data_IF_901884969337
#
_entry.id   IF_901884969337
#
_cell.length_a   1.000
_cell.length_b   1.000
_cell.length_c   1.000
_cell.angle_alpha   90.00
_cell.angle_beta   90.00
_cell.angle_gamma   90.00
#
_symmetry.space_group_name_H-M   'P 1'
#
loop_
_entity.id
_entity.type
_entity.pdbx_description
1 polymer ?
#
# COMPACT_ATOMS: atom_id res chain seq x y z
N UNK A 1 -12.62 14.25 9.05
CA UNK A 1 -12.14 12.68 9.42
C UNK A 1 -11.69 13.22 11.08
N UNK A 2 -11.00 13.71 11.64
CA UNK A 2 -10.18 13.90 12.88
C UNK A 2 -11.12 14.77 13.73
N UNK A 3 -12.14 15.43 13.10
CA UNK A 3 -13.65 16.20 14.09
C UNK A 3 -14.48 14.92 15.12
N UNK A 4 -15.01 13.99 13.85
CA UNK A 4 -15.62 12.88 14.15
C UNK A 4 -15.10 11.93 14.92
N UNK A 5 -14.41 11.67 14.96
CA UNK A 5 -13.13 10.33 16.12
C UNK A 5 -13.47 10.56 17.24
N UNK A 6 -14.01 9.54 18.31
CA UNK A 6 -14.53 9.27 19.32
C UNK A 6 -13.00 8.42 19.73
N UNK A 7 -12.91 7.82 19.47
CA UNK A 7 -11.86 6.55 20.13
C UNK A 7 -10.25 7.16 20.07
N UNK A 8 -9.82 7.27 21.56
CA UNK A 8 -8.51 7.89 22.30
C UNK A 8 -7.46 8.01 20.94
N UNK A 9 -7.25 6.72 21.23
CA UNK A 9 -6.13 6.16 20.44
C UNK A 9 -6.15 6.16 18.72
N UNK A 10 -7.17 6.28 18.21
CA UNK A 10 -7.23 6.41 16.84
C UNK A 10 -7.18 7.74 16.08
N UNK A 11 -7.83 9.19 17.63
CA UNK A 11 -7.31 10.21 17.61
C UNK A 11 -6.06 10.39 17.42
N UNK A 12 -5.19 10.32 18.02
CA UNK A 12 -3.67 10.55 18.48
C UNK A 12 -3.06 9.96 16.98
N UNK A 13 -3.65 8.52 16.35
CA UNK A 13 -2.61 7.92 14.90
C UNK A 13 -3.28 9.04 14.30
N UNK A 14 -4.37 9.24 13.94
CA UNK A 14 -4.97 10.43 13.03
C UNK A 14 -4.26 11.67 12.89
N UNK A 15 -3.63 12.07 14.22
CA UNK A 15 -3.06 13.29 14.36
C UNK A 15 -1.40 13.03 13.77
N UNK A 16 -0.98 12.10 14.58
CA UNK A 16 0.34 11.86 13.55
C UNK A 16 0.12 11.51 12.03
N UNK A 17 -0.88 11.58 11.61
CA UNK A 17 -0.93 11.13 10.00
C UNK A 17 -0.65 12.83 9.66
N UNK A 18 -1.19 13.88 10.20
CA UNK A 18 -1.22 15.11 9.91
C UNK A 18 0.21 15.63 9.90
N UNK A 19 0.69 15.31 11.22
CA UNK A 19 2.10 15.51 11.22
C UNK A 19 3.21 14.93 10.21
N UNK A 20 2.85 13.85 10.41
CA UNK A 20 3.80 13.03 9.00
C UNK A 20 3.70 13.56 7.14
N UNK A 21 2.34 13.60 7.24
CA UNK A 21 2.14 14.53 6.13
C UNK A 21 2.42 15.80 6.15
N UNK A 22 2.54 16.91 6.83
CA UNK A 22 3.51 18.10 6.88
C UNK A 22 4.69 18.18 6.93
N UNK A 23 5.44 17.05 7.28
CA UNK A 23 6.99 16.55 7.23
C UNK A 23 7.15 16.03 5.91
N UNK A 24 6.36 15.87 5.01
CA UNK A 24 6.80 14.98 3.14
C UNK A 24 7.67 14.52 3.51
N UNK A 25 7.75 13.16 3.73
CA UNK A 25 9.08 12.38 3.84
C UNK A 25 9.23 11.71 2.52
N UNK A 26 10.51 11.12 2.73
CA UNK A 26 11.14 10.65 1.39
C UNK A 26 9.79 8.75 1.62
N UNK A 27 9.81 8.18 0.58
CA UNK A 27 8.78 6.83 0.81
C UNK A 27 9.89 5.98 1.76
N UNK A 28 11.35 5.75 1.83
CA UNK A 28 11.86 4.95 2.72
C UNK A 28 11.57 5.42 4.01
N UNK A 29 11.37 6.91 4.24
CA UNK A 29 11.16 7.48 5.78
C UNK A 29 9.35 7.40 5.83
N UNK A 30 8.63 7.19 5.08
CA UNK A 30 7.59 7.17 5.15
C UNK A 30 7.19 5.19 5.30
N UNK A 31 7.69 4.83 4.64
CA UNK A 31 7.61 3.22 5.50
C UNK A 31 8.18 3.13 6.39
N UNK A 32 9.45 3.24 7.01
CA UNK A 32 9.86 3.13 8.69
C UNK A 32 8.82 3.68 9.23
N UNK A 33 8.12 5.21 9.31
CA UNK A 33 7.16 5.57 9.82
C UNK A 33 5.91 4.96 10.00
N UNK A 34 4.98 4.46 8.73
CA UNK A 34 3.59 4.07 9.07
C UNK A 34 4.46 2.84 9.71
N UNK A 35 5.14 1.81 9.33
CA UNK A 35 5.63 0.70 10.25
C UNK A 35 5.81 0.60 11.98
N UNK A 36 5.96 1.75 12.51
CA UNK A 36 6.09 2.00 13.60
C UNK A 36 5.01 1.84 14.48
N UNK A 37 4.72 0.59 14.90
CA UNK A 37 3.68 0.12 15.55
C UNK A 37 2.97 1.33 16.72
N UNK A 38 4.08 1.88 17.72
CA UNK A 38 3.71 3.00 18.47
C UNK A 38 3.29 4.08 17.97
N UNK A 39 3.30 4.28 17.18
CA UNK A 39 2.60 5.49 16.76
C UNK A 39 1.34 5.53 15.08
N UNK A 40 1.81 4.49 14.55
CA UNK A 40 0.90 3.95 13.34
C UNK A 40 0.61 2.42 13.55
N UNK A 41 1.35 1.91 12.85
CA UNK A 41 1.20 0.20 12.78
C UNK A 41 0.19 0.18 11.32
N UNK A 42 0.65 -1.19 10.52
CA UNK A 42 0.42 -1.74 9.32
C UNK A 42 -0.64 -3.18 9.52
N UNK A 43 -1.13 -3.39 10.44
CA UNK A 43 -1.25 -5.20 10.70
C UNK A 43 -2.75 -4.56 10.59
N UNK A 44 -4.14 -5.89 10.43
CA UNK A 44 -5.13 -6.00 10.26
C UNK A 44 -6.03 -5.54 11.30
N UNK A 45 -5.95 -4.72 12.44
CA UNK A 45 -6.53 -4.17 13.24
C UNK A 45 -6.26 -2.57 12.82
N UNK A 46 -7.87 -2.27 13.06
CA UNK A 46 -8.58 -0.86 12.60
C UNK A 46 -7.66 0.19 12.59
N UNK A 47 -6.66 0.38 14.20
CA UNK A 47 -6.20 0.98 14.76
C UNK A 47 -4.62 1.24 14.03
N UNK A 48 -4.42 0.00 13.44
CA UNK A 48 -2.82 0.12 12.95
C UNK A 48 -3.71 0.55 11.11
N UNK A 49 -4.56 -0.67 10.67
CA UNK A 49 -4.78 -0.17 9.09
C UNK A 49 -5.42 1.44 8.48
N UNK A 50 -6.30 1.57 9.29
CA UNK A 50 -7.07 2.88 9.20
C UNK A 50 -5.79 4.57 9.14
N UNK A 51 -5.26 4.47 10.08
CA UNK A 51 -4.39 5.90 9.77
C UNK A 51 -3.32 5.74 8.74
N UNK A 52 -3.08 4.55 8.54
CA UNK A 52 -2.14 4.23 7.01
C UNK A 52 -2.87 4.60 5.89
N UNK A 53 -4.06 3.85 5.51
CA UNK A 53 -4.42 4.02 4.56
C UNK A 53 -5.12 5.54 4.55
N UNK A 54 -5.75 6.39 5.19
CA UNK A 54 -5.74 7.78 5.18
C UNK A 54 -4.74 8.60 4.91
N UNK A 55 -3.62 7.93 5.36
CA UNK A 55 -2.02 9.05 4.85
C UNK A 55 -1.85 8.86 3.57
N UNK A 56 -1.88 7.59 3.11
CA UNK A 56 -1.75 7.07 1.64
C UNK A 56 -2.21 7.86 0.98
N UNK A 57 -3.68 7.82 0.85
CA UNK A 57 -4.72 8.67 -0.02
C UNK A 57 -4.66 9.88 0.05
N UNK A 58 -4.06 10.29 1.38
CA UNK A 58 -4.33 12.01 1.38
C UNK A 58 -3.16 12.45 0.43
N UNK A 59 -1.61 11.85 0.84
CA UNK A 59 -0.76 11.76 0.25
C UNK A 59 -0.30 11.76 -1.25
N UNK A 60 -1.12 10.77 -1.83
CA UNK A 60 -1.07 10.36 -3.11
C UNK A 60 -2.65 10.43 -3.54
N UNK A 61 -3.12 10.94 -3.19
CA UNK A 61 -4.30 11.84 -3.92
C UNK A 61 -4.45 12.06 -5.61
N UNK A 62 -3.31 12.71 -6.13
CA UNK A 62 -2.61 13.35 -7.54
C UNK A 62 -2.46 11.76 -8.45
N UNK A 63 -2.21 10.56 -7.69
CA UNK A 63 -1.43 9.59 -8.88
C UNK A 63 -2.10 8.37 -8.13
N UNK A 64 -3.11 8.03 -8.76
CA UNK A 64 -3.68 6.39 -8.10
C UNK A 64 -2.25 5.11 -8.16
N UNK A 65 -1.56 5.78 -9.30
CA UNK A 65 -0.31 4.59 -9.47
C UNK A 65 0.41 4.63 -8.44
N UNK A 66 1.18 5.98 -8.67
CA UNK A 66 1.98 5.98 -7.28
C UNK A 66 1.62 5.95 -5.86
N UNK A 67 -0.54 5.93 -5.59
CA UNK A 67 -0.55 5.96 -4.28
C UNK A 67 -0.73 4.16 -3.94
N UNK A 68 -1.24 3.61 -5.30
CA UNK A 68 -1.53 2.00 -4.91
C UNK A 68 -0.19 1.56 -4.78
N UNK A 69 1.06 1.62 -5.28
CA UNK A 69 2.11 1.04 -5.28
C UNK A 69 3.19 1.57 -3.88
N UNK A 70 2.53 2.94 -3.67
CA UNK A 70 3.18 2.92 -2.21
C UNK A 70 2.51 2.20 -0.84
N UNK A 71 1.06 2.03 -1.25
CA UNK A 71 0.39 1.44 -0.42
C UNK A 71 0.68 -0.38 -0.43
N UNK A 72 1.14 -0.97 -1.26
CA UNK A 72 1.90 -1.70 -1.43
C UNK A 72 2.77 -2.08 -0.50
N UNK A 73 3.99 -1.06 -1.41
CA UNK A 73 5.47 -0.95 -0.51
C UNK A 73 5.31 -0.91 1.23
N UNK A 74 4.43 -0.46 1.79
CA UNK A 74 4.74 0.24 2.95
C UNK A 74 3.67 -0.82 3.79
N UNK A 75 2.46 -1.70 3.08
CA UNK A 75 1.85 -2.48 3.79
C UNK A 75 2.42 -4.38 3.67
N UNK A 76 3.57 -4.14 2.83
CA UNK A 76 4.67 -5.41 3.01
C UNK A 76 4.73 -5.59 4.61
N UNK A 77 4.77 -6.40 5.10
CA UNK A 77 5.05 -7.10 6.40
C UNK A 77 4.29 -6.78 6.96
N UNK A 78 2.70 -6.96 7.01
CA UNK A 78 1.51 -6.76 7.49
C UNK A 78 1.00 -6.71 6.69
N UNK A 79 -0.34 -6.10 6.47
CA UNK A 79 -2.00 -6.08 6.07
C UNK A 79 -1.54 -5.86 4.39
N UNK A 80 -0.72 -6.96 3.69
CA UNK A 80 -0.90 -6.23 2.54
C UNK A 80 -2.10 -6.50 1.37
N UNK A 81 -3.05 -7.37 1.73
CA UNK A 81 -4.17 -7.15 0.79
C UNK A 81 -5.26 -6.24 0.91
N UNK A 82 -5.44 -5.70 2.52
CA UNK A 82 -6.15 -5.18 2.97
C UNK A 82 -6.37 -3.04 2.55
N UNK A 83 -4.99 -3.07 3.39
CA UNK A 83 -4.57 -1.87 2.76
C UNK A 83 -4.40 -1.03 1.61
N UNK A 84 -3.73 -1.84 0.78
CA UNK A 84 -3.75 -1.80 -0.63
C UNK A 84 -5.53 -1.67 -1.15
N UNK A 85 -6.17 -2.63 -0.93
CA UNK A 85 -7.56 -2.89 -1.51
C UNK A 85 -8.42 -1.57 -1.07
N UNK A 86 -8.07 -0.76 -0.30
CA UNK A 86 -8.81 -0.04 0.87
C UNK A 86 -8.14 1.74 0.29
N UNK A 87 -7.01 1.48 -0.06
CA UNK A 87 -6.34 3.03 -0.91
C UNK A 87 -7.24 3.11 -2.44
N UNK A 88 -6.93 1.32 -2.98
CA UNK A 88 -7.45 1.12 -4.05
C UNK A 88 -8.80 1.57 -4.52
N UNK A 89 -9.10 1.34 -4.07
CA UNK A 89 -10.80 1.55 -3.90
C UNK A 89 -11.26 2.93 -3.71
N UNK A 90 -10.72 3.81 -2.64
CA UNK A 90 -10.93 5.48 -2.50
C UNK A 90 -10.33 6.10 -4.07
N UNK A 91 -9.04 5.62 -3.94
CA UNK A 91 -7.99 6.35 -5.20
C UNK A 91 -8.96 5.96 -6.58
N UNK A 92 -9.62 4.40 -6.70
CA UNK A 92 -10.63 4.14 -7.92
C UNK A 92 -11.39 4.69 -8.04
N UNK A 93 -12.30 4.82 -6.83
CA UNK A 93 -13.49 6.23 -6.85
C UNK A 93 -13.11 7.41 -7.20
N UNK A 94 -11.87 8.19 -6.56
CA UNK A 94 -11.62 9.66 -7.14
C UNK A 94 -10.94 9.44 -8.50
N UNK A 95 -10.54 8.53 -9.13
CA UNK A 95 -9.97 8.90 -10.36
C UNK A 95 -10.48 8.04 -11.54
N UNK A 96 -11.58 7.75 -11.54
CA UNK A 96 -12.35 6.61 -12.12
C UNK A 96 -11.77 5.33 -12.68
N UNK A 97 -12.25 4.62 -13.09
CA UNK A 97 -11.80 3.07 -13.58
C UNK A 97 -10.19 2.84 -15.08
N UNK A 98 -11.00 4.31 -15.62
CA UNK A 98 -9.67 4.40 -16.59
C UNK A 98 -8.69 4.69 -16.73
N UNK A 99 -8.17 5.04 -15.76
CA UNK A 99 -6.62 5.81 -14.63
C UNK A 99 -5.93 3.92 -14.22
N UNK A 100 -6.90 3.43 -14.19
CA UNK A 100 -5.82 1.72 -13.98
C UNK A 100 -4.79 1.79 -14.97
N UNK A 101 -3.52 1.34 -14.84
CA UNK A 101 -3.08 0.54 -15.84
C UNK A 101 -3.32 -0.91 -16.49
N UNK A 102 -3.61 -0.85 -17.87
CA UNK A 102 -4.09 -2.05 -18.43
C UNK A 102 -3.98 -3.54 -17.86
N UNK A 103 -1.86 -2.94 -17.94
CA UNK A 103 -1.63 -4.37 -17.57
C UNK A 103 -1.79 -4.81 -15.83
N UNK A 104 -2.28 -3.94 -14.98
CA UNK A 104 -2.58 -4.20 -14.21
C UNK A 104 -3.77 -5.19 -13.88
N UNK A 105 -4.80 -4.78 -14.15
CA UNK A 105 -6.24 -5.09 -15.12
C UNK A 105 -5.51 -6.69 -15.52
N UNK A 106 -4.84 -6.56 -16.25
CA UNK A 106 -4.87 -8.42 -17.08
C UNK A 106 -4.13 -9.37 -16.21
N UNK A 107 -3.96 -8.71 -15.20
CA UNK A 107 -3.21 -9.71 -14.35
C UNK A 107 -4.23 -10.20 -13.14
N UNK A 108 -5.40 -9.61 -13.27
CA UNK A 108 -6.25 -9.80 -11.69
C UNK A 108 -7.46 -10.95 -12.33
N UNK A 109 -7.31 -12.11 -11.77
CA UNK A 109 -7.84 -12.91 -11.23
C UNK A 109 -9.56 -12.88 -11.71
N UNK A 110 -9.91 -13.23 -12.66
CA UNK A 110 -11.14 -13.84 -13.34
C UNK A 110 -12.49 -14.55 -12.81
N UNK A 111 -11.59 -15.45 -12.15
CA UNK A 111 -12.92 -17.08 -11.91
C UNK A 111 -12.11 -17.96 -13.12
N UNK A 112 -11.65 -17.41 -13.57
CA UNK A 112 -11.88 -18.42 -14.87
C UNK A 112 -10.34 -19.54 -15.12
N UNK A 113 -10.09 -20.80 -15.08
CA UNK A 113 -8.97 -21.19 -15.83
C UNK A 113 -8.39 -21.23 -16.72
N UNK A 114 -8.60 -20.19 -17.71
CA UNK A 114 -8.40 -19.70 -18.72
C UNK A 114 -7.29 -18.60 -18.27
N UNK A 115 -7.18 -17.81 -16.84
CA UNK A 115 -6.65 -17.12 -16.65
C UNK A 115 -4.68 -17.51 -16.18
N UNK A 116 -5.31 -18.91 -15.30
CA UNK A 116 -4.33 -19.79 -15.02
C UNK A 116 -2.72 -20.14 -16.12
N UNK A 117 -3.64 -20.07 -17.31
CA UNK A 117 -3.12 -20.32 -18.63
C UNK A 117 -2.31 -19.21 -18.96
N UNK A 118 -3.24 -18.20 -19.31
CA UNK A 118 -2.59 -16.74 -19.49
C UNK A 118 -1.16 -15.80 -18.36
N UNK A 119 -1.62 -16.20 -17.17
CA UNK A 119 -0.41 -16.39 -16.72
C UNK A 119 0.93 -16.38 -16.51
N UNK A 120 0.55 -17.85 -16.49
CA UNK A 120 1.93 -18.75 -16.82
C UNK A 120 2.59 -18.99 -17.99
N UNK A 121 1.63 -18.69 -19.26
CA UNK A 121 2.48 -18.34 -20.42
C UNK A 121 3.04 -16.35 -20.18
N UNK A 122 2.75 -15.69 -19.83
CA UNK A 122 3.52 -14.69 -19.55
C UNK A 122 4.79 -15.19 -18.77
N UNK A 123 4.44 -15.62 -17.50
CA UNK A 123 5.56 -15.94 -16.87
C UNK A 123 6.84 -16.55 -17.72
N UNK A 124 6.63 -17.59 -18.11
CA UNK A 124 7.94 -18.38 -18.98
C UNK A 124 8.16 -16.96 -19.92
N UNK A 125 7.73 -16.25 -20.66
CA UNK A 125 8.16 -15.47 -21.85
C UNK A 125 8.73 -14.24 -20.90
N UNK A 126 8.57 -13.67 -19.31
CA UNK A 126 9.05 -12.50 -18.64
C UNK A 126 10.06 -13.03 -18.23
N UNK A 127 11.21 -13.49 -18.62
CA UNK A 127 12.66 -13.40 -18.07
C UNK A 127 13.54 -11.91 -18.42
N UNK A 128 12.68 -10.87 -18.78
CA UNK A 128 13.14 -9.81 -18.49
C UNK A 128 12.27 -8.67 -17.76
N UNK A 129 12.62 -8.47 -16.51
CA UNK A 129 12.33 -7.21 -16.03
C UNK A 129 11.25 -7.03 -15.13
N UNK A 130 11.06 -7.85 -14.81
CA UNK A 130 10.03 -7.68 -13.38
C UNK A 130 10.82 -7.93 -12.03
N UNK A 131 10.81 -7.16 -11.52
CA UNK A 131 11.58 -6.91 -10.29
C UNK A 131 11.53 -8.29 -9.40
N UNK A 132 12.36 -8.96 -9.18
CA UNK A 132 12.16 -10.19 -9.02
C UNK A 132 11.54 -10.36 -7.74
N UNK A 133 10.62 -11.04 -7.24
CA UNK A 133 10.04 -11.57 -5.80
C UNK A 133 10.91 -11.69 -4.93
N UNK A 134 11.98 -11.70 -4.96
CA UNK A 134 13.74 -12.12 -4.76
C UNK A 134 13.80 -10.43 -4.31
N UNK A 135 13.91 -9.62 -5.31
CA UNK A 135 14.40 -8.58 -5.12
C UNK A 135 13.65 -7.40 -4.88
N UNK A 136 12.50 -7.94 -4.33
CA UNK A 136 11.14 -7.25 -3.34
C UNK A 136 11.20 -7.75 -2.17
N UNK A 137 11.80 -9.13 -1.79
CA UNK A 137 11.93 -9.63 -0.64
C UNK A 137 13.09 -9.79 -0.09
N UNK A 138 14.32 -9.32 -0.68
CA UNK A 138 15.46 -8.79 -0.33
C UNK A 138 15.31 -7.71 -0.26
N UNK A 139 14.54 -6.59 -0.95
CA UNK A 139 14.49 -5.10 -0.39
C UNK A 139 13.37 -5.19 1.04
N UNK A 140 12.41 -6.16 0.91
CA UNK A 140 12.20 -6.10 2.43
C UNK A 140 13.33 -7.15 3.68
N UNK A 141 13.49 -7.34 3.09
CA UNK A 141 14.97 -8.55 4.67
C UNK A 141 15.89 -7.22 4.73
N UNK A 142 16.41 -6.57 3.65
CA UNK A 142 16.96 -5.24 4.19
C UNK A 142 16.19 -4.41 4.97
N UNK A 143 14.74 -4.28 4.73
CA UNK A 143 13.51 -3.62 5.81
C UNK A 143 13.22 -3.93 7.07
N UNK A 144 13.69 -5.70 7.46
CA UNK A 144 13.40 -6.10 8.44
C UNK A 144 14.42 -5.92 9.13
N UNK A 145 16.19 -5.99 8.61
CA UNK A 145 17.40 -5.84 9.36
C UNK A 145 17.74 -4.32 9.41
N UNK A 146 16.22 -3.43 9.26
CA UNK A 146 16.81 -1.99 9.81
C UNK A 146 15.70 -2.15 11.07
N UNK A 147 15.42 -2.82 11.38
CA UNK A 147 14.40 -2.47 13.01
C UNK A 147 14.74 -3.38 13.67
N UNK A 148 15.36 -2.95 14.94
CA UNK A 148 16.20 -3.45 16.10
C UNK A 148 15.03 -4.19 16.96
#
# INVERSE_FOLDING_TARGET
LILFCQHPALCERLKNVRVLLYKNPSLVDEVRALRNKNEFGVGFKILDSIPAVIYLVARYHRSLEKGLNAAVQVSLAGDSDTIPAMVGAILGAYHGFSTFPKYWLDQLYDGTSAWEKRVSAKREQQDLGFISWKEVLWQTDKLYSLVP
#
